data_IF_273479547782
#
_entry.id   IF_273479547782
#
_cell.length_a   1.000
_cell.length_b   1.000
_cell.length_c   1.000
_cell.angle_alpha   90.00
_cell.angle_beta   90.00
_cell.angle_gamma   90.00
#
_symmetry.space_group_name_H-M   'P 1'
#
loop_
_entity.id
_entity.type
_entity.pdbx_description
1 polymer ?
#
# COMPACT_ATOMS: atom_id res chain seq x y z
N UNK A 1 7.81 -12.37 -6.06
CA UNK A 1 6.51 -11.91 -5.21
C UNK A 1 4.89 -12.91 -5.81
N UNK A 2 4.84 -13.98 -5.39
CA UNK A 2 3.70 -14.51 -6.05
C UNK A 2 2.10 -14.05 -6.18
N UNK A 3 2.62 -13.31 -5.12
CA UNK A 3 0.60 -12.33 -5.37
C UNK A 3 0.63 -11.63 -6.03
N UNK A 4 1.51 -10.58 -6.57
CA UNK A 4 1.77 -9.46 -7.45
C UNK A 4 1.56 -10.22 -8.91
N UNK A 5 2.67 -11.31 -9.28
CA UNK A 5 2.90 -12.26 -10.00
C UNK A 5 1.24 -12.45 -10.45
N UNK A 6 0.19 -13.25 -10.15
CA UNK A 6 -0.74 -13.38 -10.36
C UNK A 6 -1.53 -12.14 -10.53
N UNK A 7 -1.79 -11.32 -9.67
CA UNK A 7 -2.71 -10.17 -10.33
C UNK A 7 -1.88 -9.31 -11.34
N UNK A 8 -0.94 -9.06 -11.41
CA UNK A 8 -0.22 -8.27 -12.87
C UNK A 8 -0.54 -9.36 -13.71
N UNK A 9 0.09 -10.25 -13.97
CA UNK A 9 0.31 -11.48 -14.55
C UNK A 9 -0.56 -12.21 -15.22
N UNK A 10 -1.71 -13.00 -14.13
CA UNK A 10 -2.73 -13.63 -14.55
C UNK A 10 -3.97 -12.70 -14.78
N UNK A 11 -4.18 -11.58 -13.93
CA UNK A 11 -5.16 -11.32 -13.84
C UNK A 11 -5.05 -9.70 -15.07
N UNK A 12 -4.06 -9.77 -15.47
CA UNK A 12 -3.90 -8.62 -15.93
C UNK A 12 -4.15 -7.44 -15.59
N UNK A 13 -4.23 -6.86 -14.03
CA UNK A 13 -4.71 -5.49 -13.41
C UNK A 13 -3.38 -4.64 -14.23
N UNK A 14 -4.12 -3.37 -14.33
CA UNK A 14 -3.13 -2.03 -14.34
C UNK A 14 -2.17 -1.40 -12.99
N UNK A 15 -3.03 -1.91 -12.05
CA UNK A 15 -2.93 -0.97 -10.54
C UNK A 15 -3.11 -2.13 -9.81
N UNK A 16 -2.14 -1.69 -8.37
CA UNK A 16 -2.26 -2.30 -7.18
C UNK A 16 -2.71 -1.56 -6.00
N UNK A 17 -3.18 -1.32 -5.61
CA UNK A 17 -3.33 0.17 -4.51
C UNK A 17 -3.89 -0.87 -2.91
N UNK A 18 -3.41 -0.67 -1.88
CA UNK A 18 -3.32 -0.83 -0.68
C UNK A 18 -3.35 0.12 0.64
N UNK A 19 -4.04 0.03 1.67
CA UNK A 19 -3.77 0.82 2.39
C UNK A 19 -3.35 -0.07 3.94
N UNK A 20 -2.36 1.19 4.66
CA UNK A 20 -1.81 0.68 5.75
C UNK A 20 -2.34 2.10 7.03
N UNK A 21 -1.87 1.64 7.97
CA UNK A 21 -2.38 2.34 9.08
C UNK A 21 -0.90 3.50 9.51
N UNK A 22 -0.87 3.99 9.84
CA UNK A 22 0.20 5.25 9.86
C UNK A 22 1.15 4.71 11.06
N UNK A 23 0.55 3.98 11.86
CA UNK A 23 1.25 3.37 13.08
C UNK A 23 2.03 2.24 12.52
N UNK A 24 1.60 1.34 11.51
CA UNK A 24 2.08 0.46 11.33
C UNK A 24 3.51 0.48 10.31
N UNK A 25 4.96 1.02 10.70
CA UNK A 25 5.46 1.43 10.07
C UNK A 25 6.69 0.24 9.06
N UNK A 26 6.16 -0.71 9.65
CA UNK A 26 6.94 -2.09 9.38
C UNK A 26 6.39 -2.53 8.00
N UNK A 27 4.74 -2.35 7.66
CA UNK A 27 4.17 -2.76 6.98
C UNK A 27 4.82 -1.73 5.52
N UNK A 28 4.63 -0.53 5.91
CA UNK A 28 4.86 0.32 4.80
C UNK A 28 6.45 0.67 4.75
N UNK A 29 7.16 0.25 5.58
CA UNK A 29 8.86 -0.20 5.39
C UNK A 29 8.69 -1.36 3.93
N UNK A 30 7.95 -2.44 4.65
CA UNK A 30 7.57 -3.60 3.67
C UNK A 30 7.51 -3.48 2.35
N UNK A 31 6.62 -2.80 2.11
CA UNK A 31 5.30 -2.79 0.81
C UNK A 31 6.48 -1.50 -0.04
N UNK A 32 7.25 -0.76 0.85
CA UNK A 32 8.08 0.20 -0.25
C UNK A 32 9.12 -0.61 -0.39
N UNK A 33 9.89 -2.01 -0.20
CA UNK A 33 10.72 -2.63 -0.75
C UNK A 33 9.87 -3.26 -1.74
N UNK A 34 8.84 -4.02 -1.74
CA UNK A 34 8.44 -4.24 -2.68
C UNK A 34 7.97 -3.51 -3.85
N UNK A 35 7.80 -2.52 -4.45
CA UNK A 35 8.03 -1.17 -5.06
C UNK A 35 6.61 -0.42 -4.91
N UNK A 36 5.58 -1.26 -3.84
CA UNK A 36 5.01 0.17 -3.56
C UNK A 36 4.77 1.90 -3.24
N UNK A 37 4.21 2.39 -3.52
CA UNK A 37 4.74 3.89 -3.31
C UNK A 37 3.59 4.56 -2.74
N UNK A 38 3.94 5.46 -1.83
CA UNK A 38 2.83 6.26 -1.00
C UNK A 38 2.13 7.38 -2.18
N UNK A 39 0.75 6.66 -2.18
CA UNK A 39 0.33 7.76 -3.20
C UNK A 39 -0.56 9.34 -2.28
N UNK A 40 -0.64 8.92 -0.89
CA UNK A 40 -1.57 9.91 0.06
C UNK A 40 -1.89 9.63 1.27
N UNK A 41 -2.38 10.30 1.97
CA UNK A 41 -2.98 10.00 3.26
C UNK A 41 -4.12 10.43 3.46
N UNK A 42 -4.99 9.64 3.96
CA UNK A 42 -6.83 10.14 5.02
C UNK A 42 -5.96 10.58 6.26
N UNK A 43 -6.12 11.98 6.45
CA UNK A 43 -5.58 12.41 7.56
C UNK A 43 -6.76 12.12 8.73
N UNK A 44 -6.48 11.63 9.98
CA UNK A 44 -7.17 11.45 11.26
C UNK A 44 -8.19 10.17 10.74
N UNK A 45 -8.11 9.72 10.06
CA UNK A 45 -9.00 8.26 9.23
C UNK A 45 -9.54 6.85 10.39
N UNK A 46 -8.55 7.18 11.62
CA UNK A 46 -8.62 5.79 12.27
C UNK A 46 -8.53 6.57 13.74
N UNK A 47 -9.46 6.25 14.85
CA UNK A 47 -9.16 6.32 15.92
C UNK A 47 -9.07 5.03 17.09
N UNK A 48 -7.61 5.64 17.79
CA UNK A 48 -7.42 4.38 18.10
C UNK A 48 -6.51 5.14 19.59
N UNK A 49 -6.65 4.00 20.27
CA UNK A 49 -5.58 4.42 22.12
C UNK A 49 -5.82 5.67 22.40
N UNK A 50 -7.03 6.55 22.12
CA UNK A 50 -7.20 7.94 22.59
C UNK A 50 -6.41 9.47 21.32
N UNK A 51 -5.98 8.42 20.33
CA UNK A 51 -5.37 9.10 19.47
C UNK A 51 -6.39 9.32 17.94
N UNK A 52 -6.13 10.11 17.21
CA UNK A 52 -6.37 9.61 15.94
C UNK A 52 -5.56 9.45 15.07
N UNK A 53 -5.07 8.81 13.66
CA UNK A 53 -4.09 8.24 13.08
C UNK A 53 -4.45 8.45 11.71
N UNK A 54 -3.23 8.43 10.74
CA UNK A 54 -3.93 8.54 9.71
C UNK A 54 -3.67 7.24 8.78
N UNK A 55 -4.66 7.09 7.40
CA UNK A 55 -4.31 6.19 6.61
C UNK A 55 -3.50 6.32 5.74
N UNK A 56 -2.91 5.61 5.18
CA UNK A 56 -1.63 5.74 4.11
C UNK A 56 -1.96 4.67 2.98
N UNK A 57 -2.18 5.80 1.78
CA UNK A 57 -2.12 4.84 0.47
C UNK A 57 -0.90 4.71 0.30
N UNK A 58 -0.65 3.66 -0.59
CA UNK A 58 -0.01 3.27 -1.73
C UNK A 58 -0.11 2.20 -2.59
N UNK A 59 0.71 2.39 -3.69
CA UNK A 59 -0.13 1.92 -4.86
C UNK A 59 1.06 1.41 -5.94
N UNK A 60 1.28 0.37 -6.52
CA UNK A 60 2.26 0.26 -7.19
C UNK A 60 1.80 0.05 -8.78
N UNK A 61 2.06 0.51 -9.89
CA UNK A 61 1.84 0.31 -11.02
C UNK A 61 2.20 -0.83 -11.62
N UNK A 62 1.41 -1.67 -12.67
CA UNK A 62 2.30 -2.88 -13.02
C UNK A 62 3.58 -2.78 -14.06
N UNK A 63 3.57 -1.56 -14.54
CA UNK A 63 4.75 -0.89 -15.65
C UNK A 63 6.02 -0.79 -14.61
N UNK A 64 5.82 -0.39 -13.21
CA UNK A 64 6.54 -0.54 -12.18
C UNK A 64 6.97 -1.71 -11.38
N UNK A 65 6.15 -2.88 -11.73
CA UNK A 65 6.23 -4.10 -11.32
C UNK A 65 7.08 -4.56 -11.97
N UNK A 66 7.13 -5.05 -13.20
CA UNK A 66 8.05 -5.49 -14.30
C UNK A 66 9.28 -4.47 -14.90
#
# INVERSE_FOLDING_TARGET
MMLLDYVFLELNLHRVSLRVFSLNEKAIHLNSKLGFKQEGAIRQSLYRNGEWHDIIHMGILKEEYL
#
